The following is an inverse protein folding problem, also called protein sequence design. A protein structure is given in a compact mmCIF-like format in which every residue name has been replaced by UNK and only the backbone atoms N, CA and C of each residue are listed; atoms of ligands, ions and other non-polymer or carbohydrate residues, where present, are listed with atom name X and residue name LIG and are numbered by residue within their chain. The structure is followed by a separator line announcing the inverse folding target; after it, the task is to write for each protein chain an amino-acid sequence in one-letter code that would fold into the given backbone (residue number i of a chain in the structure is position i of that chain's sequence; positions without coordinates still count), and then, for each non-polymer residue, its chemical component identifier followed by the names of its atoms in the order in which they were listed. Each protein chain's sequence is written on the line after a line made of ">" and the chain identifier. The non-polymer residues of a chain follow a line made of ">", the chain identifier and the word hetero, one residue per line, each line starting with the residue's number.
data_IF_491592596833
#
_entry.id   IF_491592596833
#
_cell.length_a   1.000
_cell.length_b   1.000
_cell.length_c   1.000
_cell.angle_alpha   90.00
_cell.angle_beta   90.00
_cell.angle_gamma   90.00
#
_symmetry.space_group_name_H-M   'P 1'
#
loop_
_entity.id
_entity.type
_entity.pdbx_description
1 polymer ?
#
# COMPACT_ATOMS: atom_id res chain seq x y z
N UNK A 1 4.33 -1.19 12.20
CA UNK A 1 3.94 -1.70 10.53
C UNK A 1 2.36 -1.66 11.42
N UNK A 2 1.58 -1.43 9.93
CA UNK A 2 0.14 -1.45 10.51
C UNK A 2 -0.73 -2.28 9.38
N UNK A 3 -1.32 -2.91 9.33
CA UNK A 3 -2.72 -3.44 7.68
C UNK A 3 -3.19 -2.89 7.32
N UNK A 4 -2.64 -2.22 6.01
CA UNK A 4 -3.85 -1.04 5.91
C UNK A 4 -5.12 -1.81 4.98
N UNK A 5 -4.32 -3.11 4.45
CA UNK A 5 -5.85 -3.71 3.27
C UNK A 5 -5.04 -4.88 3.76
N UNK A 6 -5.97 -6.13 3.02
CA UNK A 6 -5.80 -7.76 2.91
C UNK A 6 -7.07 -8.11 2.21
N UNK A 7 -6.71 -8.67 0.91
CA UNK A 7 -7.28 -9.44 0.47
C UNK A 7 -6.96 -10.52 -0.46
N UNK A 8 -7.76 -11.46 -0.95
CA UNK A 8 -7.25 -12.29 -1.48
C UNK A 8 -7.52 -12.49 -3.02
N UNK A 9 -6.33 -13.18 -3.86
CA UNK A 9 -6.60 -13.18 -5.23
C UNK A 9 -5.90 -14.50 -5.94
N UNK A 10 -6.59 -15.03 -6.83
CA UNK A 10 -6.03 -16.30 -7.09
C UNK A 10 -5.93 -17.34 -6.41
N UNK A 11 -6.44 -17.20 -5.16
CA UNK A 11 -6.61 -18.50 -3.97
C UNK A 11 -5.02 -18.25 -3.51
N UNK A 12 -4.71 -17.00 -3.54
CA UNK A 12 -3.44 -16.46 -2.59
C UNK A 12 -3.55 -15.25 -1.59
N UNK A 13 -3.35 -15.05 -0.32
CA UNK A 13 -3.45 -14.18 0.78
C UNK A 13 -3.05 -12.80 0.37
N UNK A 14 -3.35 -11.86 0.09
CA UNK A 14 -2.33 -10.59 -0.36
C UNK A 14 -2.63 -9.80 1.08
N UNK A 15 -1.87 -9.06 1.77
CA UNK A 15 -1.65 -8.14 3.05
C UNK A 15 -1.01 -6.96 2.35
N UNK A 16 -0.99 -5.66 2.70
CA UNK A 16 -0.45 -4.63 2.25
C UNK A 16 -0.36 -4.10 3.71
N UNK A 17 0.93 -3.88 4.17
CA UNK A 17 1.39 -3.59 5.40
C UNK A 17 2.12 -2.30 5.29
N UNK A 18 2.07 -1.07 5.96
CA UNK A 18 2.38 -0.05 5.88
C UNK A 18 3.69 0.40 7.14
N UNK A 19 4.97 1.02 6.70
CA UNK A 19 5.99 1.19 7.37
C UNK A 19 6.23 2.24 7.88
N UNK A 20 5.81 3.23 8.67
CA UNK A 20 6.77 4.87 8.73
C UNK A 20 7.93 4.53 8.96
N UNK A 21 8.40 5.19 8.08
CA UNK A 21 9.72 5.34 8.32
C UNK A 21 10.37 6.63 8.73
N UNK A 22 11.19 7.20 8.72
CA UNK A 22 11.39 9.01 9.63
C UNK A 22 11.26 9.42 8.23
N UNK A 23 11.44 9.14 6.89
CA UNK A 23 11.20 10.05 5.66
C UNK A 23 10.01 9.61 5.13
N UNK A 24 9.09 9.13 5.27
CA UNK A 24 8.00 9.00 4.89
C UNK A 24 7.43 7.20 5.35
N UNK A 25 6.07 6.86 4.51
CA UNK A 25 5.37 5.59 4.52
C UNK A 25 5.76 4.72 3.28
N UNK A 26 6.02 4.01 4.00
CA UNK A 26 6.51 2.64 3.15
C UNK A 26 4.98 1.33 3.18
N UNK A 27 4.34 1.21 2.14
CA UNK A 27 3.78 0.25 1.62
C UNK A 27 4.71 -1.00 1.19
N UNK A 28 4.54 -2.07 1.62
CA UNK A 28 5.14 -3.09 1.85
C UNK A 28 4.19 -4.42 1.60
N UNK A 29 3.60 -5.00 0.62
CA UNK A 29 3.00 -6.13 -0.01
C UNK A 29 3.41 -7.64 0.59
N UNK A 30 2.87 -8.09 1.19
CA UNK A 30 3.07 -9.49 1.58
C UNK A 30 2.11 -10.29 0.72
N UNK A 31 2.07 -11.86 0.26
CA UNK A 31 1.53 -12.49 -0.39
C UNK A 31 1.83 -13.63 0.19
N UNK A 32 0.73 -14.46 0.94
CA UNK A 32 0.88 -16.01 2.06
C UNK A 32 2.19 -15.98 2.91
N UNK A 33 2.25 -14.36 3.45
CA UNK A 33 2.81 -14.01 4.49
C UNK A 33 4.38 -14.03 4.03
N UNK A 34 4.76 -13.83 2.90
CA UNK A 34 6.07 -13.67 2.30
C UNK A 34 6.13 -12.15 1.42
N UNK A 35 7.23 -11.10 2.21
CA UNK A 35 6.79 -10.35 1.72
C UNK A 35 7.78 -10.24 0.08
N UNK A 36 6.52 -9.37 -0.65
CA UNK A 36 7.05 -9.66 -2.27
C UNK A 36 8.07 -8.40 -2.67
N UNK A 37 8.13 -8.10 -3.66
CA UNK A 37 9.15 -7.10 -4.52
C UNK A 37 8.16 -5.68 -4.76
N UNK A 38 6.91 -5.84 -4.20
CA UNK A 38 6.33 -4.57 -4.76
C UNK A 38 6.11 -4.03 -3.50
N UNK A 39 6.85 -2.95 -3.99
CA UNK A 39 6.57 -1.76 -2.83
C UNK A 39 6.52 0.00 -2.78
N UNK A 40 5.16 -0.15 -2.51
CA UNK A 40 4.68 1.21 -2.56
C UNK A 40 5.16 2.77 -1.59
N UNK A 41 6.27 3.49 -2.43
CA UNK A 41 6.51 4.38 -1.32
C UNK A 41 6.09 5.64 -1.70
N UNK A 42 5.78 6.46 -0.77
CA UNK A 42 4.99 7.91 -0.30
C UNK A 42 5.87 8.36 0.25
N UNK A 43 6.35 9.60 -0.83
CA UNK A 43 7.05 10.66 -0.32
C UNK A 43 6.48 11.78 0.70
N UNK A 44 7.28 12.17 1.40
CA UNK A 44 6.02 13.47 2.56
C UNK A 44 5.52 14.47 1.79
N UNK A 45 5.96 14.93 0.58
CA UNK A 45 5.48 15.56 -0.54
C UNK A 45 4.05 15.38 -1.23
N UNK A 46 3.79 14.08 -1.28
CA UNK A 46 2.51 13.03 -1.68
C UNK A 46 1.53 13.37 -0.15
N UNK A 47 2.39 13.11 0.63
CA UNK A 47 1.62 12.80 2.18
C UNK A 47 1.08 14.37 2.42
N UNK A 48 2.14 15.18 2.43
CA UNK A 48 1.84 17.00 2.65
C UNK A 48 0.23 17.27 1.83
N UNK A 49 0.51 16.85 0.59
CA UNK A 49 -0.49 17.40 -1.15
C UNK A 49 -2.06 16.41 -0.47
N UNK A 50 -1.70 15.12 -0.38
CA UNK A 50 -3.19 14.77 -0.03
C UNK A 50 -3.80 15.13 1.23
N UNK A 51 -2.81 15.08 2.40
CA UNK A 51 -3.16 16.06 3.58
C UNK A 51 -4.29 17.54 2.77
N UNK A 52 -3.26 18.12 2.58
CA UNK A 52 -4.10 19.58 2.04
C UNK A 52 -4.75 19.72 1.30
N UNK A 53 -5.20 18.39 -0.11
CA UNK A 53 -6.45 18.57 -0.97
C UNK A 53 -7.53 17.59 -0.23
N UNK A 54 -7.46 17.43 0.90
CA UNK A 54 -8.65 16.07 1.07
C UNK A 54 -8.85 15.13 0.55
N UNK A 55 -8.06 14.51 -0.41
CA UNK A 55 -7.74 13.50 -1.22
C UNK A 55 -7.60 12.15 -0.44
N UNK A 56 -9.02 12.01 0.21
CA UNK A 56 -8.73 10.91 1.35
C UNK A 56 -7.55 10.53 2.14
N UNK A 57 -7.71 9.14 2.62
CA UNK A 57 -6.59 8.64 3.35
C UNK A 57 -6.21 8.20 2.28
N UNK A 58 -4.36 8.75 2.22
CA UNK A 58 -3.94 8.01 1.32
C UNK A 58 -3.13 6.75 1.18
N UNK A 59 -2.97 6.43 2.37
CA UNK A 59 -3.13 4.75 2.71
C UNK A 59 -3.90 3.83 2.04
N UNK A 60 -5.32 4.88 1.86
CA UNK A 60 -6.34 3.88 1.29
C UNK A 60 -5.97 3.71 -0.38
N UNK A 61 -5.96 5.25 -1.32
CA UNK A 61 -5.49 5.38 -2.35
C UNK A 61 -4.13 4.69 -2.80
N UNK A 62 -3.10 4.35 -2.13
CA UNK A 62 -2.24 3.20 -2.51
C UNK A 62 -2.28 2.55 -2.11
N UNK A 63 -3.02 1.91 -1.34
CA UNK A 63 -3.69 0.03 -1.19
C UNK A 63 -4.59 0.24 -2.51
N UNK A 64 -5.83 0.98 -2.90
CA UNK A 64 -6.73 0.36 -4.06
C UNK A 64 -5.52 0.13 -5.39
N UNK A 65 -5.03 1.39 -5.34
CA UNK A 65 -3.68 1.06 -6.81
C UNK A 65 -3.09 -0.11 -6.53
N UNK A 66 -2.32 -0.76 -5.75
CA UNK A 66 -1.62 -1.34 -5.28
C UNK A 66 -2.60 -2.71 -5.81
N UNK A 67 -3.62 -2.73 -5.36
CA UNK A 67 -4.84 -3.79 -5.31
C UNK A 67 -5.29 -4.29 -6.77
N UNK A 68 -5.62 -2.64 -7.37
CA UNK A 68 -5.61 -2.71 -8.58
C UNK A 68 -4.30 -3.40 -9.63
N UNK A 69 -3.31 -2.95 -9.65
CA UNK A 69 -2.07 -3.38 -10.00
C UNK A 69 -2.11 -4.65 -9.91
N UNK A 70 -1.84 -5.48 -8.72
CA UNK A 70 -2.22 -6.75 -8.28
C UNK A 70 -3.17 -7.63 -9.45
N UNK A 71 -4.21 -7.26 -9.16
CA UNK A 71 -5.37 -7.88 -9.68
C UNK A 71 -5.20 -7.47 -11.43
N UNK A 72 -5.07 -6.75 -12.13
CA UNK A 72 -4.40 -6.46 -13.45
C UNK A 72 -3.09 -7.17 -13.85
N UNK A 73 -2.57 -7.55 -13.05
CA UNK A 73 -1.20 -8.27 -13.99
C UNK A 73 -1.21 -9.49 -13.54
N UNK A 74 -2.79 -10.08 -13.10
CA UNK A 74 -3.19 -11.52 -12.89
C UNK A 74 -3.36 -12.34 -14.19
#
# INVERSE_FOLDING_TARGET
>A
MHTVKTFDHEGRSFEIKMVSYGDGWHLKVFVDGMPTKVDGSVSHEVQQDAAHYEIGDPRKIIADALEEFIKGNG
#
